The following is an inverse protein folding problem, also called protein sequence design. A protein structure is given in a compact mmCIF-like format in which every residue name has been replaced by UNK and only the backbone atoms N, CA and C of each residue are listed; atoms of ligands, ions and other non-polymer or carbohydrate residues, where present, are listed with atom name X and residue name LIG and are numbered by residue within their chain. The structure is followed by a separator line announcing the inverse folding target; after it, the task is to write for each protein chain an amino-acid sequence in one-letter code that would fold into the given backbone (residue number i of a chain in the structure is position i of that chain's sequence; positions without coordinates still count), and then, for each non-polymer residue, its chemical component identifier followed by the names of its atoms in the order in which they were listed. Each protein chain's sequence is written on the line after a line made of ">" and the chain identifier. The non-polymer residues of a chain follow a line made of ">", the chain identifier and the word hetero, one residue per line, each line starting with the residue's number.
data_IF_294830558724
#
_entry.id   IF_294830558724
#
_cell.length_a   1.000
_cell.length_b   1.000
_cell.length_c   1.000
_cell.angle_alpha   90.00
_cell.angle_beta   90.00
_cell.angle_gamma   90.00
#
_symmetry.space_group_name_H-M   'P 1'
#
loop_
_entity.id
_entity.type
_entity.pdbx_description
1 polymer ?
#
# COMPACT_ATOMS: atom_id res chain seq x y z
N UNK A 1 -66.68 -37.05 9.58
CA UNK A 1 -65.33 -37.94 10.24
C UNK A 1 -64.29 -36.35 10.53
N UNK A 2 -63.73 -36.12 11.50
CA UNK A 2 -62.87 -34.78 11.84
C UNK A 2 -63.46 -33.83 12.40
N UNK A 3 -63.48 -33.10 13.33
CA UNK A 3 -64.01 -32.37 14.34
C UNK A 3 -63.41 -30.90 14.43
N UNK A 4 -64.15 -29.87 14.01
CA UNK A 4 -63.41 -28.51 13.86
C UNK A 4 -63.38 -27.73 15.37
N UNK A 5 -63.20 -28.03 16.44
CA UNK A 5 -62.99 -27.37 17.48
C UNK A 5 -61.36 -27.58 18.18
N UNK A 6 -60.33 -27.39 17.68
CA UNK A 6 -59.00 -27.14 17.99
C UNK A 6 -58.39 -25.91 17.39
N UNK A 7 -57.74 -24.83 18.28
CA UNK A 7 -56.97 -23.68 18.04
C UNK A 7 -55.56 -24.32 18.05
N UNK A 8 -54.61 -23.01 17.36
CA UNK A 8 -53.37 -23.71 16.72
C UNK A 8 -52.67 -23.24 17.97
N UNK A 9 -51.51 -24.15 18.01
CA UNK A 9 -50.41 -23.75 19.02
C UNK A 9 -49.96 -22.49 19.07
N UNK A 10 -50.20 -21.47 20.99
CA UNK A 10 -49.38 -20.64 20.41
C UNK A 10 -47.91 -20.07 20.79
N UNK A 11 -47.33 -19.55 19.90
CA UNK A 11 -45.77 -19.52 20.31
C UNK A 11 -45.58 -19.07 21.18
N UNK A 12 -44.35 -19.60 22.10
CA UNK A 12 -43.81 -19.20 23.25
C UNK A 12 -43.24 -17.99 23.38
N UNK A 13 -43.47 -17.14 22.69
CA UNK A 13 -42.28 -15.81 22.66
C UNK A 13 -43.34 -14.69 23.49
N UNK A 14 -44.29 -14.62 23.84
CA UNK A 14 -45.01 -13.25 24.34
C UNK A 14 -45.01 -13.36 26.00
N UNK A 15 -44.34 -13.97 26.48
CA UNK A 15 -44.35 -14.23 27.74
C UNK A 15 -42.67 -13.79 28.56
N UNK A 16 -42.09 -13.67 27.38
CA UNK A 16 -40.51 -12.84 28.16
C UNK A 16 -40.21 -11.70 28.14
N UNK A 17 -41.40 -10.89 26.97
CA UNK A 17 -41.43 -9.32 27.36
C UNK A 17 -42.01 -8.95 28.10
N UNK A 18 -43.38 -9.54 28.56
CA UNK A 18 -43.96 -8.99 29.96
C UNK A 18 -43.38 -8.78 31.07
N UNK A 19 -42.79 -9.78 31.79
CA UNK A 19 -41.65 -9.88 32.78
C UNK A 19 -40.66 -8.97 32.70
N UNK A 20 -40.22 -8.47 31.21
CA UNK A 20 -39.27 -7.60 31.46
C UNK A 20 -39.56 -5.76 31.67
N UNK A 21 -40.95 -5.37 30.93
CA UNK A 21 -41.25 -4.45 31.24
C UNK A 21 -41.83 -3.76 32.67
N UNK A 22 -41.94 -4.51 33.34
CA UNK A 22 -42.33 -3.68 34.79
C UNK A 22 -40.75 -3.83 35.47
N UNK A 23 -39.78 -4.47 35.24
CA UNK A 23 -38.52 -4.34 35.69
C UNK A 23 -37.93 -3.50 35.43
N UNK A 24 -38.08 -2.99 33.92
CA UNK A 24 -37.21 -1.83 33.31
C UNK A 24 -38.14 -0.52 33.73
N UNK A 25 -38.79 -0.42 34.32
CA UNK A 25 -40.09 0.42 34.36
C UNK A 25 -39.45 1.19 35.95
N UNK A 26 -39.26 -0.15 36.71
CA UNK A 26 -39.21 0.42 38.44
C UNK A 26 -37.54 0.69 38.06
N UNK A 27 -36.88 0.09 37.67
CA UNK A 27 -35.45 0.43 37.16
C UNK A 27 -35.05 2.02 36.45
N UNK A 28 -35.92 2.45 35.42
CA UNK A 28 -36.47 3.48 35.27
C UNK A 28 -36.63 4.43 36.45
N UNK A 29 -37.77 4.00 36.97
CA UNK A 29 -38.61 5.30 37.86
C UNK A 29 -36.92 5.55 39.03
N UNK A 30 -36.96 4.38 39.64
CA UNK A 30 -35.29 4.11 40.68
C UNK A 30 -34.10 4.94 39.97
N UNK A 31 -33.55 5.28 38.77
CA UNK A 31 -33.03 5.80 38.37
C UNK A 31 -33.49 7.26 37.75
N UNK A 32 -34.31 7.34 37.52
CA UNK A 32 -34.77 9.38 37.21
C UNK A 32 -34.70 9.74 38.75
N UNK A 33 -35.42 9.02 40.22
CA UNK A 33 -35.51 9.42 41.40
C UNK A 33 -34.11 9.50 42.29
N UNK A 34 -32.83 8.58 41.70
CA UNK A 34 -31.54 8.42 41.99
C UNK A 34 -31.03 10.26 41.60
N UNK A 35 -31.95 10.24 40.15
CA UNK A 35 -30.78 11.08 39.14
C UNK A 35 -30.88 12.54 39.33
N UNK A 36 -32.34 12.81 39.84
CA UNK A 36 -32.99 14.19 39.99
C UNK A 36 -32.73 15.14 41.01
N UNK A 37 -31.84 14.51 41.84
CA UNK A 37 -30.68 15.24 42.81
C UNK A 37 -29.76 16.27 42.02
N UNK A 38 -29.19 15.94 40.34
CA UNK A 38 -27.82 16.30 40.19
C UNK A 38 -29.01 17.02 39.34
N UNK A 39 -28.09 18.05 38.77
CA UNK A 39 -28.40 18.98 38.08
C UNK A 39 -28.40 18.37 36.22
N UNK A 40 -29.26 18.54 35.20
CA UNK A 40 -29.35 17.95 34.20
C UNK A 40 -27.87 18.31 33.08
N UNK A 41 -27.63 19.27 33.26
CA UNK A 41 -25.88 19.34 32.57
C UNK A 41 -25.19 18.46 33.15
N UNK A 42 -24.51 18.92 34.66
CA UNK A 42 -23.91 18.01 34.71
C UNK A 42 -23.68 16.11 34.66
N UNK A 43 -24.80 15.90 34.80
CA UNK A 43 -25.26 14.45 34.02
C UNK A 43 -25.20 14.30 32.69
N UNK A 44 -24.81 15.17 31.86
CA UNK A 44 -24.75 14.94 30.52
C UNK A 44 -23.38 15.07 30.30
N UNK A 45 -22.40 16.22 31.04
CA UNK A 45 -21.29 16.87 30.65
C UNK A 45 -20.12 15.75 31.33
N UNK A 46 -20.54 15.48 32.49
CA UNK A 46 -19.78 14.41 33.72
C UNK A 46 -19.63 13.37 32.51
N UNK A 47 -20.68 12.33 31.96
CA UNK A 47 -19.79 11.17 31.67
C UNK A 47 -19.38 11.46 30.28
N UNK A 48 -19.26 12.76 29.06
CA UNK A 48 -19.35 13.39 28.14
C UNK A 48 -17.79 13.47 28.27
N UNK A 49 -16.85 14.34 29.34
CA UNK A 49 -15.61 14.59 29.57
C UNK A 49 -14.79 13.01 29.86
N UNK A 50 -15.45 12.89 31.27
CA UNK A 50 -15.06 11.22 31.36
C UNK A 50 -15.20 10.07 30.28
N UNK A 51 -15.65 10.04 29.33
CA UNK A 51 -15.47 9.12 27.83
C UNK A 51 -14.16 9.94 27.28
N UNK A 52 -13.79 11.59 27.19
CA UNK A 52 -13.20 12.24 26.00
C UNK A 52 -11.99 12.33 26.99
N UNK A 53 -11.81 11.84 28.55
CA UNK A 53 -10.77 11.84 29.13
C UNK A 53 -9.87 9.88 28.84
N UNK A 54 -11.22 9.06 28.93
CA UNK A 54 -10.86 7.64 29.10
C UNK A 54 -10.36 7.62 27.61
N UNK A 55 -10.59 7.90 26.68
CA UNK A 55 -10.50 8.44 25.30
C UNK A 55 -9.10 8.53 24.79
N UNK A 56 -8.45 9.47 25.24
CA UNK A 56 -7.34 10.20 25.55
C UNK A 56 -6.27 9.56 26.13
N UNK A 57 -6.73 8.84 27.77
CA UNK A 57 -5.92 8.50 28.18
C UNK A 57 -5.46 6.86 27.51
N UNK A 58 -6.37 6.23 26.72
CA UNK A 58 -6.25 5.23 25.61
C UNK A 58 -5.44 5.23 24.58
N UNK A 59 -5.77 6.45 24.14
CA UNK A 59 -4.65 7.01 22.91
C UNK A 59 -3.29 7.61 23.25
N UNK A 60 -3.27 7.77 24.45
CA UNK A 60 -1.83 8.03 25.54
C UNK A 60 -0.92 6.67 25.83
N UNK A 61 -1.58 5.84 26.13
CA UNK A 61 -1.38 3.98 27.07
C UNK A 61 -0.75 3.26 25.14
N UNK A 62 -1.55 3.56 24.21
CA UNK A 62 -1.41 3.21 23.29
C UNK A 62 -0.34 3.73 22.08
N UNK A 63 -0.23 4.83 22.35
CA UNK A 63 0.91 5.10 21.77
C UNK A 63 2.43 4.82 22.55
N UNK A 64 2.17 5.11 23.57
CA UNK A 64 3.23 4.76 24.68
C UNK A 64 3.89 3.20 24.57
N UNK A 65 2.83 2.10 24.18
CA UNK A 65 2.93 1.03 24.54
C UNK A 65 3.73 0.45 22.74
N UNK A 66 3.53 1.49 21.63
CA UNK A 66 3.45 1.04 20.65
C UNK A 66 5.23 2.54 20.61
N UNK A 67 5.47 3.24 20.77
CA UNK A 67 6.75 3.66 20.09
C UNK A 67 7.82 3.91 22.06
N UNK A 68 7.23 3.67 23.07
CA UNK A 68 8.22 3.27 24.24
C UNK A 68 8.10 4.51 25.02
N UNK A 69 8.43 4.98 26.17
CA UNK A 69 8.42 5.98 26.84
C UNK A 69 8.90 6.97 26.45
N UNK A 70 10.34 6.81 26.05
CA UNK A 70 11.51 7.77 25.91
C UNK A 70 10.93 8.29 24.68
N UNK A 71 10.89 7.72 23.46
CA UNK A 71 10.14 8.20 22.47
C UNK A 71 8.94 9.31 22.46
N UNK A 72 7.92 9.04 23.20
CA UNK A 72 6.76 9.86 23.96
C UNK A 72 6.99 10.86 24.57
N UNK A 73 8.33 11.15 25.39
CA UNK A 73 8.48 12.11 25.97
C UNK A 73 9.21 13.18 24.93
N UNK A 74 10.18 12.32 24.70
CA UNK A 74 10.62 13.09 23.19
C UNK A 74 9.66 14.07 22.27
N UNK A 75 8.97 13.45 22.02
CA UNK A 75 7.58 13.75 20.87
C UNK A 75 7.04 14.90 21.36
N UNK A 76 6.54 14.34 22.92
CA UNK A 76 5.69 15.57 23.86
C UNK A 76 6.85 16.93 23.95
N UNK A 77 8.35 16.63 23.97
CA UNK A 77 9.21 17.88 24.05
C UNK A 77 9.52 18.54 22.74
N UNK A 78 9.71 17.79 21.42
CA UNK A 78 9.85 18.34 20.64
C UNK A 78 8.50 19.59 20.20
N UNK A 79 7.28 18.45 20.37
CA UNK A 79 5.96 19.73 20.37
C UNK A 79 5.76 20.76 21.06
N UNK A 80 6.43 20.62 22.33
CA UNK A 80 6.43 22.02 22.52
C UNK A 80 7.43 23.07 22.24
N UNK A 81 8.46 22.57 21.69
CA UNK A 81 9.81 23.36 21.21
C UNK A 81 9.58 23.92 20.03
N UNK A 82 8.47 22.97 19.07
CA UNK A 82 7.61 23.91 17.90
C UNK A 82 6.84 24.53 18.81
N UNK A 83 6.28 25.07 19.53
CA UNK A 83 5.22 26.03 20.27
C UNK A 83 6.41 27.45 20.92
N UNK A 84 7.15 27.12 20.29
CA UNK A 84 7.93 28.33 20.67
C UNK A 84 8.26 29.19 19.30
N UNK A 85 7.50 30.37 19.35
CA UNK A 85 7.55 31.56 17.96
C UNK A 85 8.86 31.08 16.97
N UNK A 86 9.82 31.31 17.97
CA UNK A 86 11.03 31.39 16.47
C UNK A 86 11.51 29.96 16.13
N UNK A 87 11.28 28.81 16.68
CA UNK A 87 11.66 27.70 16.54
C UNK A 87 10.34 27.46 15.57
N UNK A 88 8.99 27.36 15.54
CA UNK A 88 7.84 27.26 14.60
C UNK A 88 8.19 28.18 13.15
N UNK A 89 8.65 29.45 13.65
CA UNK A 89 9.10 30.34 12.42
C UNK A 89 10.39 29.72 11.42
N UNK A 90 11.36 29.13 12.49
CA UNK A 90 12.31 28.95 11.51
C UNK A 90 12.17 27.23 10.67
N UNK A 91 11.20 26.67 11.38
CA UNK A 91 10.45 25.54 10.81
C UNK A 91 9.65 25.80 9.59
N UNK A 92 9.00 26.33 9.79
CA UNK A 92 7.80 26.82 8.60
C UNK A 92 8.35 27.51 7.79
N UNK A 93 10.06 28.75 7.76
CA UNK A 93 10.79 28.86 6.64
C UNK A 93 11.29 27.68 5.87
N UNK A 94 12.22 26.82 6.63
CA UNK A 94 12.76 25.56 5.89
C UNK A 94 11.26 24.43 5.40
N UNK A 95 10.49 24.71 5.68
CA UNK A 95 8.96 23.90 5.25
C UNK A 95 8.88 24.64 4.04
N UNK A 96 8.74 26.03 3.80
CA UNK A 96 8.47 26.54 2.90
C UNK A 96 9.93 26.54 1.47
N UNK A 97 10.53 26.61 1.91
CA UNK A 97 11.82 26.55 1.16
C UNK A 97 11.90 25.30 0.51
N UNK A 98 11.12 24.41 1.06
CA UNK A 98 10.86 22.57 0.60
C UNK A 98 10.07 23.11 -0.39
N UNK A 99 8.84 23.49 0.09
CA UNK A 99 7.88 23.87 -0.42
C UNK A 99 8.34 24.65 -1.97
N UNK A 100 9.15 25.72 -1.92
CA UNK A 100 9.25 26.97 -3.00
C UNK A 100 10.13 25.96 -3.56
N UNK A 101 10.94 24.76 -3.43
CA UNK A 101 12.15 23.92 -4.34
C UNK A 101 10.98 23.03 -5.27
N UNK A 102 10.15 22.67 -4.56
CA UNK A 102 9.32 21.44 -5.30
C UNK A 102 8.31 22.37 -6.35
N UNK A 103 7.76 23.66 -5.91
CA UNK A 103 7.35 24.60 -6.96
C UNK A 103 7.95 25.13 -7.89
N UNK A 104 9.61 25.62 -7.72
CA UNK A 104 10.19 26.13 -8.54
C UNK A 104 10.57 24.90 -9.98
N UNK A 105 10.49 23.81 -9.10
CA UNK A 105 10.16 23.20 -10.27
C UNK A 105 9.30 22.77 -11.16
N UNK A 106 8.27 23.00 -10.68
CA UNK A 106 6.72 23.14 -10.79
C UNK A 106 6.21 24.62 -11.71
N UNK A 107 6.91 25.71 -12.24
CA UNK A 107 6.76 26.34 -12.75
C UNK A 107 6.39 25.89 -14.15
N UNK A 108 4.80 25.30 -14.23
CA UNK A 108 4.04 24.85 -15.52
C UNK A 108 4.85 25.88 -16.78
N UNK A 109 5.50 24.84 -17.31
CA UNK A 109 5.68 25.09 -18.87
C UNK A 109 5.09 25.20 -19.56
N UNK A 110 3.13 25.28 -19.60
CA UNK A 110 2.51 25.42 -20.43
C UNK A 110 2.03 26.53 -21.04
N UNK A 111 2.52 26.44 -21.90
CA UNK A 111 2.95 27.96 -22.99
C UNK A 111 2.71 26.99 -24.19
N UNK A 112 1.95 27.55 -24.86
CA UNK A 112 1.80 26.88 -25.93
C UNK A 112 0.83 25.31 -25.19
N UNK A 113 0.44 25.33 -24.93
CA UNK A 113 -0.05 23.61 -24.61
C UNK A 113 -1.39 23.54 -25.02
N UNK A 114 -2.22 22.59 -25.50
CA UNK A 114 -3.35 22.40 -26.15
C UNK A 114 -4.76 22.04 -25.04
N UNK A 115 -5.02 23.05 -25.01
CA UNK A 115 -6.32 23.04 -23.53
C UNK A 115 -7.44 21.95 -24.31
N UNK A 116 -7.69 22.44 -25.46
CA UNK A 116 -8.94 21.71 -26.07
C UNK A 116 -8.58 21.07 -27.32
N UNK A 117 -9.65 20.22 -27.70
CA UNK A 117 -9.42 18.91 -29.29
C UNK A 117 -8.95 20.17 -30.00
N UNK A 118 -8.86 19.75 -31.27
CA UNK A 118 -8.37 20.49 -32.75
C UNK A 118 -9.63 20.85 -33.16
N UNK A 119 -10.16 22.05 -34.20
CA UNK A 119 -11.24 21.47 -34.62
C UNK A 119 -11.13 21.00 -36.38
N UNK A 120 -9.73 20.61 -36.19
CA UNK A 120 -9.80 19.47 -37.58
C UNK A 120 -8.63 18.71 -37.21
N UNK A 121 -9.03 17.38 -37.60
CA UNK A 121 -7.17 16.78 -37.47
C UNK A 121 -6.21 16.74 -38.29
N UNK A 122 -4.87 16.91 -37.40
CA UNK A 122 -3.86 17.36 -37.19
C UNK A 122 -3.02 15.97 -38.86
N UNK A 123 -3.79 15.05 -39.01
CA UNK A 123 -3.39 14.06 -39.60
C UNK A 123 -1.92 13.88 -38.94
N UNK A 124 -0.74 13.94 -40.68
CA UNK A 124 0.41 13.00 -40.48
C UNK A 124 1.41 14.02 -39.97
N UNK A 125 0.74 15.36 -39.62
CA UNK A 125 1.67 16.65 -39.20
C UNK A 125 2.04 15.73 -37.74
N UNK A 126 0.83 15.58 -37.04
CA UNK A 126 1.17 15.51 -35.56
C UNK A 126 2.32 14.26 -35.29
N UNK A 127 2.95 13.48 -36.33
CA UNK A 127 4.54 13.33 -36.19
C UNK A 127 5.58 13.97 -35.62
N UNK A 128 5.38 14.74 -36.68
CA UNK A 128 6.40 16.13 -36.75
C UNK A 128 6.14 17.22 -35.84
N UNK A 129 5.09 17.14 -35.03
CA UNK A 129 4.70 18.10 -33.98
C UNK A 129 5.74 17.01 -32.19
N UNK A 130 5.16 15.64 -32.59
CA UNK A 130 5.64 14.64 -31.75
C UNK A 130 7.34 14.38 -31.14
N UNK A 131 7.94 14.80 -32.72
CA UNK A 131 9.36 14.66 -32.89
C UNK A 131 10.26 16.15 -32.44
N UNK A 132 9.14 17.10 -32.77
CA UNK A 132 9.91 18.72 -32.07
C UNK A 132 9.53 18.56 -30.46
N UNK A 133 8.68 18.03 -30.05
CA UNK A 133 8.16 17.66 -28.48
C UNK A 133 9.32 16.22 -27.84
N UNK A 134 9.64 15.70 -28.57
CA UNK A 134 10.80 14.49 -28.01
C UNK A 134 12.33 15.28 -27.96
N UNK A 135 12.06 16.58 -29.23
CA UNK A 135 13.92 16.57 -29.08
C UNK A 135 13.77 17.89 -27.86
N UNK A 136 13.07 18.05 -27.20
CA UNK A 136 13.07 18.71 -25.93
C UNK A 136 13.53 17.73 -24.56
N UNK A 137 13.12 16.41 -24.80
CA UNK A 137 13.95 15.85 -23.59
C UNK A 137 15.00 15.66 -23.15
N UNK A 138 15.50 15.47 -22.01
CA UNK A 138 16.09 15.24 -21.37
C UNK A 138 17.18 13.71 -22.13
N UNK A 139 18.56 13.90 -22.87
CA UNK A 139 19.17 12.88 -23.36
C UNK A 139 19.78 12.40 -22.34
N UNK A 140 19.58 10.98 -22.14
CA UNK A 140 19.03 9.88 -21.08
C UNK A 140 20.57 9.23 -21.21
N UNK A 141 20.75 8.80 -22.97
CA UNK A 141 22.16 8.25 -22.42
C UNK A 141 23.36 8.27 -21.70
N UNK A 142 23.55 7.46 -20.17
CA UNK A 142 24.48 7.66 -19.95
C UNK A 142 24.53 8.44 -18.98
N UNK A 143 23.71 9.38 -18.71
CA UNK A 143 23.08 10.76 -17.77
C UNK A 143 22.33 10.48 -16.93
N UNK A 144 21.18 9.13 -16.98
CA UNK A 144 19.97 9.27 -16.05
C UNK A 144 20.20 7.99 -15.39
N UNK A 145 20.25 8.22 -14.11
CA UNK A 145 20.12 6.70 -13.32
C UNK A 145 19.07 5.91 -13.65
N UNK A 146 19.18 4.79 -13.66
CA UNK A 146 18.17 3.91 -13.67
C UNK A 146 17.34 4.46 -14.88
N UNK A 147 15.83 4.86 -15.04
CA UNK A 147 15.04 5.63 -16.25
C UNK A 147 14.91 4.55 -17.44
N UNK A 148 16.37 4.07 -17.86
CA UNK A 148 16.20 3.49 -19.01
C UNK A 148 17.36 2.60 -19.23
N UNK A 149 16.78 1.05 -18.84
CA UNK A 149 17.55 -0.29 -18.79
C UNK A 149 18.12 -0.70 -19.58
N UNK A 150 17.87 -0.23 -21.31
CA UNK A 150 18.64 -0.77 -22.43
C UNK A 150 19.64 -0.04 -23.06
N UNK A 151 20.23 -0.51 -22.75
CA UNK A 151 21.76 0.37 -23.06
C UNK A 151 21.53 0.47 -24.91
N UNK A 152 21.57 1.53 -25.34
CA UNK A 152 22.12 2.00 -27.25
C UNK A 152 21.01 3.00 -27.35
N UNK A 153 21.05 3.07 -28.63
CA UNK A 153 20.30 4.20 -29.41
C UNK A 153 19.04 3.22 -29.92
N UNK A 154 18.20 4.38 -29.78
CA UNK A 154 16.51 4.24 -29.98
C UNK A 154 15.85 3.69 -31.57
N UNK A 155 17.04 3.92 -32.43
CA UNK A 155 16.90 3.47 -34.14
C UNK A 155 17.38 2.11 -34.20
N UNK A 156 18.47 1.40 -33.48
CA UNK A 156 19.11 -0.13 -33.58
C UNK A 156 18.62 -1.00 -32.52
N UNK A 157 19.73 -1.58 -32.72
CA UNK A 157 19.70 -3.14 -31.93
C UNK A 157 18.52 -3.29 -31.33
N UNK A 158 18.28 -3.44 -29.87
CA UNK A 158 17.35 -3.91 -29.59
C UNK A 158 15.99 -3.23 -29.56
N UNK A 159 16.08 -1.80 -29.93
CA UNK A 159 15.20 -1.14 -29.40
C UNK A 159 14.03 -1.00 -30.84
N UNK A 160 15.00 -1.16 -31.81
CA UNK A 160 13.69 -1.38 -33.33
C UNK A 160 13.36 -2.83 -33.53
N UNK A 161 13.66 -3.88 -32.49
CA UNK A 161 12.77 -5.04 -32.29
C UNK A 161 11.67 -5.09 -31.18
N UNK A 162 12.02 -3.91 -30.49
CA UNK A 162 10.64 -3.92 -29.41
C UNK A 162 9.38 -2.88 -30.16
N UNK A 163 10.18 -1.82 -30.96
CA UNK A 163 9.37 -1.04 -31.62
C UNK A 163 8.54 -1.88 -33.09
N UNK A 164 9.13 -2.87 -33.31
CA UNK A 164 8.45 -3.22 -34.75
C UNK A 164 7.40 -4.95 -33.68
N UNK A 165 7.97 -5.33 -32.99
CA UNK A 165 7.14 -6.17 -31.81
C UNK A 165 5.69 -5.21 -31.51
N UNK A 166 5.78 -3.97 -30.82
CA UNK A 166 4.66 -3.07 -30.27
C UNK A 166 3.58 -2.99 -31.57
N UNK A 167 4.68 -2.24 -32.57
CA UNK A 167 3.65 -2.26 -33.96
C UNK A 167 2.69 -3.22 -34.22
N UNK A 168 3.26 -3.87 -34.10
CA UNK A 168 2.63 -5.61 -35.08
C UNK A 168 1.78 -5.64 -34.04
N UNK A 169 1.64 -5.60 -32.36
CA UNK A 169 0.68 -5.38 -31.52
C UNK A 169 -0.30 -4.83 -30.71
N UNK A 170 -0.14 -3.42 -31.28
CA UNK A 170 -0.81 -2.54 -30.97
C UNK A 170 -1.99 -2.38 -30.81
N UNK A 171 -3.18 -2.67 -31.51
CA UNK A 171 -4.53 -2.96 -31.58
C UNK A 171 -5.06 -4.18 -30.94
N UNK A 172 -4.09 -5.05 -30.07
CA UNK A 172 -4.86 -5.95 -29.15
C UNK A 172 -4.93 -5.60 -28.21
N UNK A 173 -6.07 -6.54 -27.30
CA UNK A 173 -6.41 -6.43 -26.19
C UNK A 173 -7.07 -7.72 -25.18
N UNK A 174 -6.00 -7.78 -24.44
CA UNK A 174 -6.33 -9.09 -23.56
C UNK A 174 -7.39 -10.24 -23.11
N UNK A 175 -8.08 -8.76 -22.82
CA UNK A 175 -9.90 -8.84 -22.26
C UNK A 175 -10.39 -9.76 -23.47
N UNK A 176 -10.03 -9.91 -24.95
CA UNK A 176 -10.98 -10.84 -25.79
C UNK A 176 -9.83 -11.67 -25.74
N UNK A 177 -9.90 -13.03 -24.86
CA UNK A 177 -8.78 -13.76 -25.07
C UNK A 177 -9.18 -15.17 -26.53
N UNK A 178 -10.72 -14.85 -26.65
CA UNK A 178 -10.83 -15.07 -27.66
C UNK A 178 -10.69 -14.67 -29.32
N UNK A 179 -10.37 -13.51 -29.67
CA UNK A 179 -10.39 -12.93 -30.58
C UNK A 179 -8.41 -12.87 -30.55
N UNK A 180 -7.60 -12.73 -29.76
CA UNK A 180 -6.47 -12.39 -29.49
C UNK A 180 -5.40 -13.13 -28.86
N UNK A 181 -5.78 -14.54 -29.12
CA UNK A 181 -5.31 -15.95 -28.51
C UNK A 181 -3.33 -15.96 -28.76
N UNK A 182 -3.06 -15.41 -29.44
CA UNK A 182 -1.54 -14.75 -29.44
C UNK A 182 -1.09 -14.35 -28.01
N UNK A 183 -1.52 -12.98 -27.82
CA UNK A 183 -1.70 -12.33 -26.67
C UNK A 183 -0.88 -13.02 -25.31
N UNK A 184 -2.37 -13.53 -25.17
CA UNK A 184 -2.54 -14.71 -24.05
C UNK A 184 -1.61 -15.66 -23.71
N UNK A 185 -1.23 -16.18 -25.05
CA UNK A 185 0.06 -17.31 -25.09
C UNK A 185 0.98 -16.50 -24.16
N UNK A 186 1.39 -15.65 -24.99
CA UNK A 186 2.82 -14.66 -24.59
C UNK A 186 2.81 -14.06 -23.25
N UNK A 187 1.56 -13.63 -22.72
CA UNK A 187 1.97 -13.57 -21.18
C UNK A 187 1.68 -14.62 -20.32
N UNK A 188 1.37 -15.65 -20.67
CA UNK A 188 1.33 -16.94 -20.28
C UNK A 188 3.02 -17.51 -20.06
N UNK A 189 3.71 -17.60 -21.38
CA UNK A 189 4.59 -18.08 -21.60
C UNK A 189 5.76 -17.07 -20.73
N UNK A 190 5.37 -15.84 -20.70
CA UNK A 190 6.67 -14.95 -20.13
C UNK A 190 6.47 -15.02 -18.05
N UNK A 191 4.74 -15.18 -17.59
CA UNK A 191 4.81 -15.79 -16.28
C UNK A 191 5.78 -17.40 -16.15
N UNK A 192 5.68 -18.27 -16.97
CA UNK A 192 5.94 -19.35 -17.12
C UNK A 192 7.78 -18.97 -17.34
N UNK A 193 8.17 -18.51 -18.17
CA UNK A 193 9.61 -18.32 -17.89
C UNK A 193 10.06 -17.56 -16.62
N UNK A 194 9.54 -16.54 -16.14
CA UNK A 194 10.03 -15.82 -14.93
C UNK A 194 9.73 -16.48 -13.81
N UNK A 195 8.64 -17.47 -13.80
CA UNK A 195 8.91 -18.45 -12.61
C UNK A 195 9.78 -19.42 -12.56
N UNK A 196 10.23 -20.10 -13.64
CA UNK A 196 11.41 -20.33 -13.92
C UNK A 196 12.49 -20.27 -13.27
N UNK A 197 12.74 -19.08 -13.73
CA UNK A 197 13.86 -17.53 -13.65
C UNK A 197 14.04 -17.68 -12.11
N UNK A 198 13.37 -17.49 -11.39
CA UNK A 198 13.01 -17.68 -10.04
C UNK A 198 13.27 -19.04 -9.20
N UNK A 199 13.15 -19.82 -9.62
CA UNK A 199 13.28 -21.14 -9.08
C UNK A 199 12.41 -22.28 -8.88
N UNK A 200 11.17 -22.08 -9.63
CA UNK A 200 9.58 -22.59 -9.43
C UNK A 200 9.87 -24.09 -9.63
N UNK A 201 11.44 -24.82 -10.74
CA UNK A 201 11.39 -26.04 -10.54
C UNK A 201 12.55 -26.78 -9.81
N UNK A 202 12.89 -26.14 -8.61
CA UNK A 202 13.24 -26.54 -7.29
C UNK A 202 12.33 -27.18 -6.74
N UNK A 203 12.69 -28.31 -6.15
CA UNK A 203 12.22 -29.32 -5.40
C UNK A 203 11.28 -28.78 -3.94
N UNK A 204 11.89 -27.57 -3.61
CA UNK A 204 11.94 -26.86 -2.58
C UNK A 204 10.67 -26.02 -3.00
N UNK A 205 9.97 -25.94 -4.54
CA UNK A 205 8.69 -25.03 -4.57
C UNK A 205 7.66 -25.76 -4.76
N UNK A 206 7.74 -27.06 -4.21
CA UNK A 206 6.59 -27.75 -4.53
C UNK A 206 5.70 -27.74 -5.44
N UNK A 207 6.05 -27.51 -6.74
CA UNK A 207 5.35 -27.40 -7.72
C UNK A 207 3.95 -26.65 -8.38
N UNK A 208 3.94 -25.33 -7.20
CA UNK A 208 2.32 -24.47 -7.56
C UNK A 208 2.85 -23.16 -7.69
N UNK A 209 3.68 -22.85 -8.57
CA UNK A 209 4.07 -21.35 -8.57
C UNK A 209 3.41 -21.02 -9.96
N UNK A 210 2.39 -20.13 -10.06
CA UNK A 210 1.81 -19.50 -11.00
C UNK A 210 1.50 -17.51 -10.76
N UNK A 211 1.18 -17.39 -11.68
CA UNK A 211 1.21 -15.72 -11.56
C UNK A 211 0.31 -14.91 -12.87
N UNK A 212 0.30 -13.23 -13.15
CA UNK A 212 -0.25 -13.03 -14.32
C UNK A 212 0.94 -11.87 -14.58
N UNK A 213 0.67 -11.41 -15.82
CA UNK A 213 1.22 -10.38 -16.14
C UNK A 213 0.56 -9.26 -15.52
N UNK A 214 1.64 -7.85 -15.79
CA UNK A 214 0.48 -6.66 -14.87
C UNK A 214 1.58 -5.26 -15.74
N UNK A 215 0.89 -4.15 -15.78
CA UNK A 215 1.49 -2.84 -16.44
C UNK A 215 2.97 -2.60 -15.49
N UNK A 216 2.94 -2.69 -14.58
CA UNK A 216 4.24 -2.80 -14.16
C UNK A 216 4.50 -2.76 -11.98
N UNK A 217 5.95 -2.89 -11.40
CA UNK A 217 6.14 -3.11 -9.91
C UNK A 217 5.32 -2.51 -9.24
N UNK A 218 4.28 -1.20 -9.65
CA UNK A 218 3.74 -0.74 -8.54
C UNK A 218 1.83 -1.32 -8.73
N UNK A 219 1.35 -2.11 -9.95
CA UNK A 219 0.41 -2.54 -9.74
C UNK A 219 0.81 -4.24 -9.71
N UNK A 220 2.22 -4.82 -9.71
CA UNK A 220 2.67 -6.06 -9.03
C UNK A 220 2.59 -6.21 -7.48
N UNK A 221 2.55 -5.22 -6.89
CA UNK A 221 2.82 -5.47 -5.53
C UNK A 221 1.47 -4.65 -4.98
N UNK A 222 0.74 -3.89 -5.98
CA UNK A 222 -1.13 -3.84 -5.46
C UNK A 222 -1.38 -5.43 -5.19
N UNK A 223 -1.42 -6.33 -6.99
CA UNK A 223 -1.97 -7.13 -6.86
C UNK A 223 -1.66 -7.98 -5.56
N UNK A 224 -0.10 -8.05 -5.12
CA UNK A 224 -0.17 -9.28 -4.35
C UNK A 224 -0.46 -8.79 -2.72
N UNK A 225 -0.36 -7.72 -2.30
CA UNK A 225 -0.73 -7.28 -1.03
C UNK A 225 -2.22 -6.93 -1.31
N UNK A 226 -2.83 -6.11 -2.03
CA UNK A 226 -3.92 -5.49 -2.22
C UNK A 226 -3.19 -4.19 -1.71
N UNK A 227 -1.76 -3.79 -1.86
CA UNK A 227 -0.81 -2.72 -2.01
C UNK A 227 0.46 -2.07 -2.96
N UNK A 228 0.92 -1.39 -3.13
CA UNK A 228 1.75 -0.71 -3.50
C UNK A 228 1.70 1.43 -3.56
N UNK A 229 2.81 2.23 -3.79
CA UNK A 229 3.90 1.72 -2.52
C UNK A 229 3.47 1.20 -0.81
N UNK A 230 3.69 0.57 0.41
CA UNK A 230 3.19 -0.14 0.79
C UNK A 230 1.76 0.58 1.39
N UNK A 231 2.06 2.38 1.73
CA UNK A 231 1.35 3.00 2.35
C UNK A 231 0.03 3.82 1.08
N UNK A 232 0.12 4.00 0.53
CA UNK A 232 -1.07 4.19 -1.52
C UNK A 232 -2.00 2.86 -0.77
N UNK A 233 -1.33 1.84 -0.28
CA UNK A 233 -2.99 0.44 -0.14
C UNK A 233 -2.82 0.30 1.04
N UNK A 234 -2.15 1.07 1.75
CA UNK A 234 -2.58 1.04 3.42
C UNK A 234 -3.56 1.82 3.38
N UNK A 235 -3.36 2.64 2.69
CA UNK A 235 -4.51 3.23 2.31
C UNK A 235 -5.99 3.17 1.41
N UNK A 236 -5.55 2.40 0.53
CA UNK A 236 -6.76 1.80 -0.38
C UNK A 236 -7.62 1.00 0.37
N UNK A 237 -6.88 -0.03 0.84
CA UNK A 237 -7.33 -0.87 1.01
C UNK A 237 -8.10 -0.94 3.03
N UNK A 238 -7.76 0.10 3.67
CA UNK A 238 -7.57 0.28 4.79
C UNK A 238 -6.74 -0.86 5.54
N UNK A 239 -5.68 -0.99 5.51
CA UNK A 239 -4.29 -2.04 5.93
C UNK A 239 -3.44 -1.24 7.05
N UNK A 240 -3.46 -1.47 8.51
CA UNK A 240 -1.94 -1.10 8.90
C UNK A 240 -0.71 -1.21 8.89
N UNK A 241 -0.20 -0.80 8.16
CA UNK A 241 1.18 -0.49 7.61
C UNK A 241 2.18 -0.45 8.78
N UNK A 242 3.18 -1.40 9.32
CA UNK A 242 4.14 -1.02 9.94
C UNK A 242 5.51 -1.17 9.57
N UNK A 243 6.54 0.10 9.44
CA UNK A 243 7.34 0.61 8.89
C UNK A 243 8.35 -0.02 9.93
N UNK A 244 9.13 -0.65 10.14
CA UNK A 244 10.02 -1.01 11.02
C UNK A 244 11.64 -0.81 10.87
N UNK A 245 12.07 0.10 11.38
CA UNK A 245 13.45 0.68 11.41
C UNK A 245 14.61 -0.61 10.70
N UNK A 246 15.38 0.16 9.81
CA UNK A 246 16.28 -1.01 9.45
C UNK A 246 17.87 -1.08 10.53
N UNK A 247 18.46 -2.19 10.20
CA UNK A 247 19.58 -2.28 10.86
C UNK A 247 21.18 -1.04 10.68
N UNK A 248 21.98 -1.35 11.27
CA UNK A 248 23.14 -0.87 10.53
C UNK A 248 23.58 -0.62 9.77
N UNK A 249 23.09 -1.92 8.75
CA UNK A 249 23.82 -2.22 7.64
C UNK A 249 22.80 -1.62 6.79
N UNK A 250 21.92 -1.29 6.87
CA UNK A 250 20.63 -0.49 6.14
C UNK A 250 19.74 -1.80 5.55
N UNK A 251 19.66 -3.10 6.50
CA UNK A 251 18.21 -4.30 5.82
C UNK A 251 17.92 -3.87 7.21
N UNK A 252 16.54 -5.01 6.54
CA UNK A 252 15.44 -5.24 7.34
C UNK A 252 15.53 -6.06 9.21
N UNK A 253 15.16 -5.58 9.92
CA UNK A 253 15.69 -6.13 11.50
C UNK A 253 14.75 -6.90 11.59
N UNK A 254 15.05 -8.52 11.48
CA UNK A 254 14.15 -9.34 11.65
C UNK A 254 13.76 -9.83 12.93
N UNK A 255 14.49 -8.71 14.31
CA UNK A 255 14.26 -9.07 15.58
C UNK A 255 12.91 -7.69 15.59
N UNK A 256 12.91 -6.95 15.12
CA UNK A 256 12.47 -6.04 15.40
C UNK A 256 10.93 -6.11 14.26
N UNK A 257 11.03 -6.70 13.32
CA UNK A 257 9.88 -6.66 12.70
C UNK A 257 9.39 -8.10 13.38
N UNK A 258 9.64 -9.27 14.29
CA UNK A 258 9.10 -10.39 15.33
C UNK A 258 8.45 -9.81 16.14
N UNK A 259 8.72 -8.46 16.71
CA UNK A 259 7.94 -7.64 17.69
C UNK A 259 6.96 -6.99 17.72
N UNK A 260 6.30 -6.76 15.98
CA UNK A 260 5.52 -6.13 15.75
C UNK A 260 4.42 -6.78 15.13
N UNK A 261 4.85 -8.38 14.83
CA UNK A 261 4.27 -9.50 14.77
C UNK A 261 2.80 -9.53 16.06
N UNK A 262 1.46 -9.40 15.44
CA UNK A 262 0.59 -9.90 16.27
C UNK A 262 -0.88 -10.84 15.12
N UNK A 263 -1.88 -10.94 15.61
CA UNK A 263 -2.98 -11.63 15.71
C UNK A 263 -3.47 -11.25 14.24
N UNK A 264 -3.31 -10.00 13.91
CA UNK A 264 -4.15 -9.07 12.71
C UNK A 264 -2.88 -9.01 11.50
N UNK A 265 -1.69 -9.43 11.27
CA UNK A 265 -0.29 -9.36 10.64
C UNK A 265 -0.92 -10.74 9.50
N UNK A 266 -0.93 -10.11 8.48
CA UNK A 266 -1.53 -10.95 7.09
C UNK A 266 -0.01 -11.19 6.29
N UNK A 267 0.70 -9.95 6.21
CA UNK A 267 2.14 -10.21 5.40
C UNK A 267 3.28 -9.93 5.86
N UNK A 268 4.39 -10.33 5.44
CA UNK A 268 5.72 -9.66 6.19
C UNK A 268 6.36 -9.28 4.64
N UNK A 269 7.28 -8.27 4.54
CA UNK A 269 7.72 -8.01 3.33
C UNK A 269 8.98 -8.01 3.57
N UNK A 270 10.09 -8.15 2.75
CA UNK A 270 11.45 -8.18 2.41
C UNK A 270 11.83 -7.51 0.59
N UNK A 271 12.91 -6.62 0.70
CA UNK A 271 13.61 -6.50 -0.59
C UNK A 271 14.50 -7.64 -0.79
N UNK A 272 14.54 -7.20 -2.47
CA UNK A 272 16.34 -7.98 -3.10
C UNK A 272 16.06 -7.26 -3.86
N UNK A 273 17.01 -6.18 -4.91
CA UNK A 273 17.43 -5.50 -3.26
C UNK A 273 16.28 -4.22 -3.38
N UNK A 274 16.54 -3.76 -1.93
CA UNK A 274 15.45 -2.28 -1.83
C UNK A 274 15.81 -0.93 -2.79
N UNK A 275 15.59 -0.11 -3.55
CA UNK A 275 15.17 0.98 -4.04
C UNK A 275 16.25 1.76 -3.55
N UNK A 276 16.17 2.11 -2.27
CA UNK A 276 17.20 3.49 -1.58
C UNK A 276 18.65 3.49 -1.80
N UNK A 277 19.06 2.12 -1.35
CA UNK A 277 20.21 1.80 -1.07
C UNK A 277 21.06 0.35 -1.91
N UNK A 278 20.07 -0.40 -2.46
CA UNK A 278 20.19 -1.46 -3.49
C UNK A 278 21.33 -2.45 -2.76
N UNK A 279 20.48 -2.93 -1.45
CA UNK A 279 20.39 -3.76 -0.36
C UNK A 279 19.73 -5.03 -0.18
N UNK A 280 20.29 -5.83 0.05
CA UNK A 280 18.89 -7.52 -0.10
C UNK A 280 18.79 -7.02 1.26
N UNK A 281 17.76 -7.57 1.40
CA UNK A 281 17.02 -7.99 2.68
C UNK A 281 17.77 -9.64 3.57
N UNK A 282 17.71 -9.76 4.67
CA UNK A 282 17.98 -11.42 4.93
C UNK A 282 16.63 -12.12 4.83
N UNK A 283 16.73 -12.28 3.32
CA UNK A 283 15.16 -13.10 2.99
C UNK A 283 15.00 -14.17 3.39
N UNK A 284 16.20 -14.99 3.85
CA UNK A 284 15.96 -16.53 3.92
C UNK A 284 15.55 -16.00 5.81
N UNK A 285 15.93 -15.33 6.20
CA UNK A 285 15.78 -15.19 7.80
C UNK A 285 14.01 -14.89 7.92
N UNK A 286 13.44 -13.74 6.85
CA UNK A 286 12.16 -13.55 7.12
C UNK A 286 11.42 -14.30 6.62
N UNK A 287 11.66 -15.08 5.58
CA UNK A 287 10.83 -16.58 5.23
C UNK A 287 10.98 -17.63 6.30
N UNK A 288 11.71 -17.88 7.20
CA UNK A 288 11.29 -18.78 8.09
C UNK A 288 10.87 -17.84 9.53
N UNK A 289 10.77 -16.41 9.95
CA UNK A 289 10.20 -15.65 10.65
C UNK A 289 8.46 -16.16 10.04
N UNK A 290 8.14 -15.87 8.65
CA UNK A 290 7.02 -15.64 8.38
C UNK A 290 6.23 -16.97 8.53
N UNK A 291 6.74 -18.17 8.18
CA UNK A 291 6.32 -19.16 8.28
C UNK A 291 6.33 -19.62 9.82
N UNK A 292 7.18 -19.44 10.89
CA UNK A 292 7.34 -20.08 11.84
C UNK A 292 5.76 -19.08 12.62
N UNK A 293 5.25 -17.97 12.00
CA UNK A 293 3.75 -17.57 12.30
C UNK A 293 2.79 -17.77 11.61
N UNK A 294 3.20 -18.65 10.45
CA UNK A 294 2.21 -18.76 9.31
C UNK A 294 1.03 -17.66 8.68
N UNK A 295 2.33 -16.72 8.67
CA UNK A 295 1.55 -15.53 7.58
C UNK A 295 2.53 -15.56 6.07
N UNK A 296 1.96 -14.96 5.30
CA UNK A 296 2.13 -14.63 4.12
C UNK A 296 3.45 -13.91 3.97
N UNK A 297 4.45 -14.26 3.34
CA UNK A 297 5.51 -13.71 2.95
C UNK A 297 5.49 -13.43 1.47
N UNK A 298 6.38 -11.94 1.01
CA UNK A 298 6.60 -11.06 0.04
C UNK A 298 7.58 -10.44 0.00
N UNK A 299 8.64 -10.93 -1.73
CA UNK A 299 9.94 -10.44 -1.98
C UNK A 299 9.57 -9.71 -3.16
N UNK A 300 9.67 -8.20 -2.33
CA UNK A 300 9.91 -7.05 -3.29
C UNK A 300 11.20 -7.68 -5.06
N UNK A 301 10.89 -8.08 -6.17
CA UNK A 301 11.74 -8.36 -6.78
C UNK A 301 11.96 -7.20 -7.90
N UNK A 302 11.42 -6.27 -8.20
CA UNK A 302 11.18 -5.12 -9.04
C UNK A 302 11.98 -5.02 -9.78
N UNK A 303 13.44 -4.74 -8.54
CA UNK A 303 14.22 -4.22 -9.56
C UNK A 303 15.42 -5.33 -9.84
N UNK A 304 15.46 -6.25 -9.08
CA UNK A 304 16.36 -7.25 -8.80
C UNK A 304 16.18 -8.37 -9.73
N UNK A 305 15.00 -8.96 -9.97
CA UNK A 305 14.06 -10.14 -10.40
C UNK A 305 15.10 -10.69 -11.64
N UNK A 306 15.65 -9.72 -12.81
CA UNK A 306 16.36 -9.92 -13.55
C UNK A 306 17.57 -9.96 -13.53
N UNK A 307 18.10 -9.84 -12.53
CA UNK A 307 19.56 -9.67 -11.76
C UNK A 307 20.17 -10.16 -11.07
N UNK A 308 19.49 -10.63 -10.01
CA UNK A 308 20.09 -11.62 -9.14
C UNK A 308 20.63 -13.00 -9.62
N UNK A 309 19.47 -13.51 -10.21
CA UNK A 309 19.68 -14.74 -10.31
C UNK A 309 20.48 -15.18 -11.27
N UNK A 310 21.12 -14.20 -12.09
CA UNK A 310 22.54 -14.37 -12.94
C UNK A 310 23.29 -13.67 -12.28
N UNK A 311 23.51 -12.72 -11.29
CA UNK A 311 24.43 -12.82 -10.65
C UNK A 311 24.93 -13.73 -9.52
N UNK A 312 23.92 -14.35 -9.25
CA UNK A 312 24.37 -15.58 -8.17
C UNK A 312 24.93 -17.03 -9.12
N UNK A 313 24.47 -16.98 -10.61
CA UNK A 313 25.47 -18.06 -11.40
C UNK A 313 26.76 -17.66 -11.45
N UNK A 314 27.01 -15.82 -11.73
CA UNK A 314 28.91 -15.66 -12.04
C UNK A 314 28.98 -15.45 -10.58
N UNK A 315 28.76 -15.87 -9.05
CA UNK A 315 29.37 -16.01 -7.75
C UNK A 315 29.50 -14.37 -7.31
N UNK A 316 28.86 -13.13 -7.53
CA UNK A 316 28.41 -12.05 -6.68
C UNK A 316 27.90 -11.83 -5.69
N UNK A 317 26.68 -12.96 -5.70
CA UNK A 317 25.76 -13.17 -4.32
C UNK A 317 25.47 -14.66 -3.95
#
# INVERSE_FOLDING_TARGET
>A
MADPSSPPPSSPFPLLLSSVTPFLLHARASANSFLSQYEPLALLVGPLLALIVARTLRSLIGVVQEQGLKATLLGIFMSCIKLVPAVKRHIDAEKQKVVDKMQSGGKSKREGWRTMLPALGLGNGVIDLLKEEKRNDVAWQGKCSGTVYIGGNECEGHFSLINEACSMFSHTNPLHLDVFQSVVRFEAEVVAMTAALLGSQEKASGGQVCGNMTSGGTESILLAVKTSPYDKAAQYFNIKLWRVPVNKDFQADVKAIRRHINRNTILIVGSAPGFPHGIIDPIEELGALASSYNICFHVDLCLGGFVLPFACKLGYV
#
